data_IF_682018698093
#
_entry.id   IF_682018698093
#
_cell.length_a   1.000
_cell.length_b   1.000
_cell.length_c   1.000
_cell.angle_alpha   90.00
_cell.angle_beta   90.00
_cell.angle_gamma   90.00
#
_symmetry.space_group_name_H-M   'P 1'
#
loop_
_entity.id
_entity.type
_entity.pdbx_description
1 polymer ?
#
# COMPACT_ATOMS: atom_id res chain seq x y z
N UNK A 1 -36.42 -33.01 -5.06
CA UNK A 1 -35.06 -32.62 -4.22
C UNK A 1 -33.77 -32.83 -4.73
N UNK A 2 -33.74 -34.48 -5.28
CA UNK A 2 -32.65 -34.30 -5.95
C UNK A 2 -31.90 -33.11 -6.61
N UNK A 3 -32.81 -32.31 -7.93
CA UNK A 3 -32.29 -30.94 -8.74
C UNK A 3 -32.02 -30.03 -8.11
N UNK A 4 -32.66 -30.13 -6.88
CA UNK A 4 -32.60 -28.48 -5.87
C UNK A 4 -31.02 -28.68 -5.31
N UNK A 5 -31.24 -29.97 -4.68
CA UNK A 5 -29.94 -29.80 -4.40
C UNK A 5 -28.59 -30.05 -5.24
N UNK A 6 -28.68 -30.42 -6.50
CA UNK A 6 -27.61 -30.24 -7.52
C UNK A 6 -27.28 -28.71 -7.79
N UNK A 7 -28.34 -27.74 -7.90
CA UNK A 7 -28.83 -25.99 -8.13
C UNK A 7 -27.45 -25.36 -6.58
N UNK A 8 -28.06 -26.57 -5.97
CA UNK A 8 -27.17 -25.33 -4.56
C UNK A 8 -26.24 -25.88 -4.23
N UNK A 9 -25.49 -26.88 -4.57
CA UNK A 9 -24.41 -27.33 -4.66
C UNK A 9 -23.57 -26.68 -5.74
N UNK A 10 -24.13 -26.78 -7.05
CA UNK A 10 -23.10 -25.90 -8.39
C UNK A 10 -23.14 -24.31 -8.11
N UNK A 11 -23.95 -23.88 -7.00
CA UNK A 11 -24.17 -22.30 -6.71
C UNK A 11 -22.75 -22.15 -5.42
N UNK A 12 -22.66 -23.20 -4.67
CA UNK A 12 -21.93 -22.77 -3.65
C UNK A 12 -20.58 -23.52 -4.72
N UNK A 13 -20.37 -24.16 -5.22
CA UNK A 13 -18.92 -24.38 -6.43
C UNK A 13 -18.91 -22.79 -6.30
N UNK A 14 -19.23 -21.74 -7.25
CA UNK A 14 -19.03 -21.26 -7.92
C UNK A 14 -18.78 -20.24 -7.17
N UNK A 15 -19.35 -19.96 -5.90
CA UNK A 15 -19.00 -18.78 -4.79
C UNK A 15 -17.61 -19.00 -4.50
N UNK A 16 -17.63 -20.48 -4.03
CA UNK A 16 -15.87 -20.77 -3.59
C UNK A 16 -14.91 -20.66 -4.55
N UNK A 17 -14.92 -21.00 -5.54
CA UNK A 17 -14.35 -20.47 -7.46
C UNK A 17 -13.77 -19.29 -7.16
N UNK A 18 -15.49 -18.31 -7.51
CA UNK A 18 -14.85 -16.68 -6.99
C UNK A 18 -14.02 -16.02 -5.58
N UNK A 19 -14.54 -16.51 -4.72
CA UNK A 19 -13.60 -16.36 -3.42
C UNK A 19 -12.21 -16.81 -3.47
N UNK A 20 -11.83 -18.46 -3.93
CA UNK A 20 -10.63 -18.67 -4.49
C UNK A 20 -9.73 -17.36 -5.65
N UNK A 21 -10.63 -16.94 -6.88
CA UNK A 21 -9.93 -16.29 -7.59
C UNK A 21 -9.81 -14.77 -7.26
N UNK A 22 -10.41 -14.38 -6.49
CA UNK A 22 -10.37 -13.25 -6.40
C UNK A 22 -8.78 -13.02 -4.76
N UNK A 23 -8.95 -14.34 -4.01
CA UNK A 23 -7.98 -13.91 -2.75
C UNK A 23 -6.41 -14.27 -3.71
N UNK A 24 -6.36 -15.01 -5.10
CA UNK A 24 -5.30 -14.75 -5.61
C UNK A 24 -5.14 -13.56 -6.41
N UNK A 25 -5.91 -12.49 -7.06
CA UNK A 25 -5.31 -11.67 -7.62
C UNK A 25 -4.57 -10.63 -6.81
N UNK A 26 -3.17 -10.51 -8.24
CA UNK A 26 -2.40 -9.41 -7.70
C UNK A 26 -2.47 -8.08 -6.93
N UNK A 27 -1.91 -7.57 -6.64
CA UNK A 27 -2.18 -6.44 -5.39
C UNK A 27 -2.04 -5.14 -6.47
N UNK A 28 -1.44 -5.06 -7.51
CA UNK A 28 -1.79 -4.02 -8.41
C UNK A 28 -2.88 -3.56 -8.84
N UNK A 29 -3.99 -4.95 -8.56
CA UNK A 29 -5.47 -5.09 -8.84
C UNK A 29 -6.06 -5.19 -8.01
N UNK A 30 -6.12 -5.40 -6.77
CA UNK A 30 -6.81 -5.24 -5.73
C UNK A 30 -6.46 -3.95 -4.90
N UNK A 31 -5.50 -3.61 -4.88
CA UNK A 31 -5.08 -1.91 -4.61
C UNK A 31 -4.74 -0.95 -5.57
N UNK A 32 -5.21 -1.17 -6.47
CA UNK A 32 -4.93 -0.14 -7.68
C UNK A 32 -4.97 1.29 -7.37
N UNK A 33 -5.80 1.79 -6.94
CA UNK A 33 -5.89 3.41 -6.36
C UNK A 33 -4.76 3.67 -5.16
N UNK A 34 -4.37 2.60 -4.78
CA UNK A 34 -3.50 3.05 -3.24
C UNK A 34 -2.28 3.13 -4.13
N UNK A 35 -1.55 2.29 -5.01
CA UNK A 35 -0.62 1.85 -5.71
C UNK A 35 -0.15 3.11 -6.74
N UNK A 36 -1.49 3.28 -7.22
CA UNK A 36 -1.09 4.03 -8.16
C UNK A 36 -1.02 6.15 -7.96
N UNK A 37 -1.19 6.18 -6.37
CA UNK A 37 -1.28 7.46 -5.61
C UNK A 37 0.15 7.26 -4.81
N UNK A 38 0.42 6.19 -4.10
CA UNK A 38 1.84 6.06 -3.79
C UNK A 38 2.88 5.97 -4.55
N UNK A 39 2.76 5.62 -6.22
CA UNK A 39 3.65 5.63 -6.96
C UNK A 39 3.71 7.29 -7.52
N UNK A 40 2.98 7.96 -7.58
CA UNK A 40 2.58 9.61 -7.49
C UNK A 40 3.30 10.48 -5.83
N UNK A 41 3.29 9.74 -5.13
CA UNK A 41 4.34 9.87 -3.99
C UNK A 41 5.38 10.01 -3.89
N UNK A 42 5.96 8.64 -4.64
CA UNK A 42 7.34 7.93 -5.16
C UNK A 42 8.04 9.16 -6.06
N UNK A 43 7.40 9.25 -6.78
CA UNK A 43 7.71 10.11 -8.05
C UNK A 43 8.52 11.80 -7.41
N UNK A 44 7.57 12.43 -6.62
CA UNK A 44 7.89 13.57 -5.95
C UNK A 44 8.79 13.54 -5.21
N UNK A 45 9.01 12.27 -4.47
CA UNK A 45 9.78 11.90 -3.08
C UNK A 45 11.15 11.80 -4.36
N UNK A 46 11.14 11.05 -4.94
CA UNK A 46 12.89 11.17 -5.46
C UNK A 46 12.97 12.19 -6.51
N UNK A 47 12.30 13.29 -6.79
CA UNK A 47 12.50 14.49 -7.29
C UNK A 47 13.02 15.63 -6.43
N UNK A 48 12.90 15.51 -5.53
CA UNK A 48 12.83 16.02 -3.86
C UNK A 48 14.07 15.81 -3.59
N UNK A 49 14.67 14.01 -3.52
CA UNK A 49 15.71 13.83 -3.45
C UNK A 49 16.97 14.20 -4.18
N UNK A 50 16.55 14.17 -5.51
CA UNK A 50 17.69 14.94 -6.77
C UNK A 50 17.83 16.02 -6.08
N UNK A 51 16.71 16.99 -6.14
CA UNK A 51 17.48 18.40 -6.15
C UNK A 51 17.54 18.88 -4.64
N UNK A 52 17.43 18.48 -3.45
CA UNK A 52 17.70 18.86 -2.36
C UNK A 52 18.60 17.78 -1.78
N UNK A 53 19.57 16.91 -2.40
CA UNK A 53 20.30 15.98 -2.15
C UNK A 53 20.43 14.93 -0.54
N UNK A 54 18.95 15.07 -0.17
CA UNK A 54 18.26 14.66 0.75
C UNK A 54 16.33 13.89 0.50
N UNK A 55 16.56 12.95 1.52
CA UNK A 55 15.01 12.78 1.83
C UNK A 55 14.41 14.01 2.45
N UNK A 56 13.04 14.01 2.21
CA UNK A 56 11.80 14.93 3.18
C UNK A 56 12.30 13.97 4.64
N UNK A 57 12.29 14.95 5.70
CA UNK A 57 12.23 14.56 7.08
C UNK A 57 10.82 13.90 7.37
N UNK A 58 10.56 13.13 8.45
CA UNK A 58 9.45 12.34 8.88
C UNK A 58 8.38 13.39 9.47
N UNK A 59 8.94 14.06 10.39
CA UNK A 59 7.80 14.98 10.50
C UNK A 59 7.74 16.48 10.48
N UNK A 60 8.34 17.03 9.11
CA UNK A 60 8.22 18.06 8.26
C UNK A 60 7.20 17.83 7.54
N UNK A 61 5.62 17.88 7.99
CA UNK A 61 4.23 18.21 7.52
C UNK A 61 4.19 19.15 6.06
N UNK A 62 4.98 20.33 6.18
CA UNK A 62 4.64 21.22 5.45
C UNK A 62 5.30 20.64 4.44
N UNK A 63 6.43 20.25 4.29
CA UNK A 63 6.96 19.69 2.93
C UNK A 63 6.52 18.19 2.40
N UNK A 64 5.93 17.74 3.19
CA UNK A 64 5.40 16.50 2.88
C UNK A 64 4.02 16.96 2.41
N UNK A 65 3.25 17.79 2.58
CA UNK A 65 1.76 18.16 2.25
C UNK A 65 2.22 18.83 0.64
N UNK A 66 3.21 19.71 0.24
CA UNK A 66 3.78 19.52 -0.76
C UNK A 66 4.15 19.16 -1.79
N UNK A 67 4.89 17.65 -1.46
CA UNK A 67 4.94 16.25 -1.35
C UNK A 67 3.63 15.60 -2.32
N UNK A 68 2.48 16.15 -2.23
CA UNK A 68 1.17 15.62 -2.08
C UNK A 68 0.69 14.75 -1.25
N UNK A 69 1.08 14.40 0.13
CA UNK A 69 0.46 13.68 1.29
C UNK A 69 -0.63 14.45 2.07
N UNK A 70 -1.56 13.56 2.14
CA UNK A 70 -3.00 14.08 2.60
C UNK A 70 -2.90 13.61 4.02
N UNK A 71 -3.17 14.61 5.00
CA UNK A 71 -3.44 14.67 6.22
C UNK A 71 -4.93 13.64 6.83
N UNK A 72 -4.83 12.75 7.35
CA UNK A 72 -5.99 11.88 8.18
C UNK A 72 -6.01 12.53 9.61
N UNK A 73 -6.99 11.87 10.22
CA UNK A 73 -6.94 12.25 11.68
C UNK A 73 -5.83 11.32 12.05
N UNK A 74 -5.10 10.71 12.05
CA UNK A 74 -4.52 9.70 12.66
C UNK A 74 -2.68 10.14 12.36
N UNK A 75 -2.49 10.74 10.98
CA UNK A 75 -1.13 11.29 10.54
C UNK A 75 -1.11 11.65 8.99
N UNK A 76 -0.81 11.17 8.12
CA UNK A 76 -0.99 10.89 7.00
C UNK A 76 -0.92 9.43 6.40
N UNK A 77 -1.31 9.46 4.80
CA UNK A 77 -1.82 8.38 4.40
C UNK A 77 -1.73 8.94 2.91
N UNK A 78 -0.55 7.59 2.42
CA UNK A 78 0.14 6.27 3.62
C UNK A 78 1.07 6.99 4.24
N UNK A 79 1.54 6.55 5.49
CA UNK A 79 2.10 6.89 6.18
C UNK A 79 3.57 6.63 5.79
N UNK A 80 5.22 7.55 6.02
CA UNK A 80 6.00 7.76 5.05
C UNK A 80 7.11 7.93 6.58
N UNK A 81 8.08 6.70 6.43
CA UNK A 81 9.64 6.91 7.35
C UNK A 81 10.53 6.51 6.52
N UNK A 82 11.43 7.31 6.96
CA UNK A 82 12.61 7.57 6.53
C UNK A 82 14.24 6.36 7.03
N UNK A 83 14.86 6.18 6.68
CA UNK A 83 16.24 5.08 8.10
C UNK A 83 17.41 6.59 8.03
N UNK A 84 17.05 7.14 7.73
CA UNK A 84 18.39 8.55 8.00
C UNK A 84 19.11 8.30 6.85
N UNK A 85 19.53 6.84 6.67
CA UNK A 85 20.13 6.52 5.64
C UNK A 85 20.76 6.27 4.07
N UNK A 86 19.16 6.70 3.40
CA UNK A 86 18.46 6.96 2.07
C UNK A 86 17.65 6.02 1.70
N UNK A 87 17.02 5.49 2.09
CA UNK A 87 15.80 4.39 2.28
C UNK A 87 14.84 4.94 3.22
N UNK A 88 13.59 4.81 2.26
CA UNK A 88 12.25 5.23 2.77
C UNK A 88 11.09 4.17 2.65
N UNK A 89 10.15 3.92 3.27
CA UNK A 89 8.88 3.39 3.36
C UNK A 89 7.89 4.58 3.65
N UNK A 90 6.62 3.68 2.36
CA UNK A 90 5.10 4.04 2.27
C UNK A 90 4.73 2.94 2.68
N UNK A 91 3.76 3.32 3.86
CA UNK A 91 2.69 2.51 4.27
C UNK A 91 1.34 2.77 4.43
N UNK A 92 0.19 1.67 3.90
CA UNK A 92 -0.76 1.73 3.97
C UNK A 92 -1.35 1.72 5.54
N UNK A 93 -1.48 1.69 6.65
CA UNK A 93 -1.80 1.52 7.72
C UNK A 93 -3.70 1.61 7.57
N UNK A 94 -4.20 0.79 7.15
CA UNK A 94 -5.44 0.48 6.83
C UNK A 94 -6.28 -0.49 7.81
N UNK A 95 -5.46 -1.43 8.26
CA UNK A 95 -5.80 -2.46 9.82
C UNK A 95 -5.22 -2.57 10.63
N UNK A 96 -5.56 -3.19 11.89
CA UNK A 96 -4.69 -2.83 13.11
C UNK A 96 -3.40 -3.64 13.36
N UNK A 97 -3.22 -5.08 12.80
CA UNK A 97 -2.18 -5.56 12.88
C UNK A 97 -1.25 -6.33 11.77
N UNK A 98 -1.53 -5.25 10.28
CA UNK A 98 -1.03 -6.02 9.11
C UNK A 98 -1.41 -7.11 8.53
N UNK A 99 -0.59 -7.74 7.65
CA UNK A 99 0.55 -7.11 7.07
C UNK A 99 -0.27 -6.47 5.91
N UNK A 100 0.68 -5.32 5.74
CA UNK A 100 0.38 -3.71 5.25
C UNK A 100 0.48 -3.67 3.60
N UNK A 101 -0.01 -2.97 2.86
CA UNK A 101 0.44 -2.34 1.89
C UNK A 101 1.56 -1.32 1.77
N UNK A 102 2.75 -1.95 0.85
CA UNK A 102 3.92 -0.97 1.43
C UNK A 102 4.86 -0.80 0.01
N UNK A 103 5.40 0.24 0.32
CA UNK A 103 6.48 0.68 -0.81
C UNK A 103 7.55 0.34 -0.13
N UNK A 104 8.88 -0.03 -0.19
CA UNK A 104 10.50 0.07 -0.08
C UNK A 104 11.11 0.37 -1.37
N UNK A 105 12.03 1.74 -0.33
CA UNK A 105 12.80 2.30 -2.14
C UNK A 105 14.38 0.82 -2.26
N UNK A 106 14.33 0.25 -1.26
CA UNK A 106 15.40 -0.72 -1.27
C UNK A 106 14.57 -1.44 -2.67
N UNK A 107 13.75 -2.25 -2.33
CA UNK A 107 13.54 -3.28 -2.97
C UNK A 107 12.64 -2.65 -4.33
N UNK A 108 12.06 -1.78 -4.39
CA UNK A 108 11.50 -0.68 -5.37
C UNK A 108 10.11 -1.93 -5.83
N UNK A 109 9.20 -2.16 -5.17
CA UNK A 109 8.37 -2.80 -5.83
C UNK A 109 7.30 -2.50 -3.95
N UNK A 110 5.49 -2.49 -4.59
CA UNK A 110 4.64 -2.55 -3.87
C UNK A 110 4.78 -4.13 -3.13
N UNK A 111 4.49 -4.42 -2.31
CA UNK A 111 4.36 -5.19 -1.53
C UNK A 111 3.24 -5.96 -0.68
N UNK A 112 2.84 -6.74 0.09
CA UNK A 112 1.91 -7.34 1.64
C UNK A 112 2.70 -7.50 2.50
N UNK A 113 3.38 -6.78 3.63
CA UNK A 113 4.50 -7.19 4.13
C UNK A 113 4.71 -6.18 5.64
N UNK A 114 5.13 -6.48 6.57
CA UNK A 114 5.22 -5.63 7.38
C UNK A 114 6.85 -4.85 7.74
N UNK A 115 6.08 -3.53 8.05
CA UNK A 115 7.13 -2.40 7.81
C UNK A 115 8.81 -3.21 8.91
N UNK A 116 9.69 -2.28 7.16
CA UNK A 116 11.14 -2.40 7.89
C UNK A 116 11.70 -1.18 8.42
N UNK A 117 11.44 -0.26 8.15
CA UNK A 117 11.75 0.89 8.64
C UNK A 117 10.78 1.57 10.23
N UNK A 118 11.57 1.28 11.41
CA UNK A 118 11.14 2.00 12.41
C UNK A 118 11.04 3.34 12.91
N UNK A 119 10.71 4.03 13.35
CA UNK A 119 10.84 5.41 13.47
C UNK A 119 11.33 5.76 15.07
#
# INVERSE_FOLDING_TARGET
>A
MKKAIIIIVSIILVIVISFTVYWNLPIEITRKSDVKFGNQLVENIEAYKTNNKKLPENQDWKTLEKLGFKKENSGIKPNYATDNKGSYELIYLDEFDGPYLMWNSQERKWTIDYPKIHE
#
